data_IF_866811675494
#
_entry.id   IF_866811675494
#
_cell.length_a   1.000
_cell.length_b   1.000
_cell.length_c   1.000
_cell.angle_alpha   90.00
_cell.angle_beta   90.00
_cell.angle_gamma   90.00
#
_symmetry.space_group_name_H-M   'P 1'
#
loop_
_entity.id
_entity.type
_entity.pdbx_description
1 polymer ?
#
# COMPACT_ATOMS: atom_id res chain seq x y z
N UNK A 1 -12.40 18.55 -22.22
CA UNK A 1 -11.10 18.75 -21.01
C UNK A 1 -10.84 17.76 -20.08
N UNK A 2 -10.35 16.74 -20.94
CA UNK A 2 -10.53 15.06 -20.44
C UNK A 2 -9.01 14.68 -20.50
N UNK A 3 -8.28 15.52 -20.97
CA UNK A 3 -6.72 15.15 -21.66
C UNK A 3 -5.94 15.32 -20.42
N UNK A 4 -6.12 16.25 -19.53
CA UNK A 4 -5.25 16.44 -18.38
C UNK A 4 -5.20 15.71 -17.23
N UNK A 5 -6.41 14.80 -16.76
CA UNK A 5 -6.87 14.18 -15.76
C UNK A 5 -5.90 12.37 -15.93
N UNK A 6 -5.37 11.91 -17.36
CA UNK A 6 -5.18 10.91 -17.52
C UNK A 6 -3.55 10.96 -17.12
N UNK A 7 -2.66 11.96 -17.00
CA UNK A 7 -1.51 12.38 -17.36
C UNK A 7 -1.20 12.44 -15.27
N UNK A 8 -1.70 12.86 -14.54
CA UNK A 8 -1.85 12.75 -13.44
C UNK A 8 -2.27 11.80 -12.72
N UNK A 9 -2.86 10.73 -12.72
CA UNK A 9 -3.36 9.60 -12.74
C UNK A 9 -1.90 8.23 -12.55
N UNK A 10 -1.48 8.49 -13.91
CA UNK A 10 -0.61 7.49 -13.75
C UNK A 10 0.66 7.96 -13.35
N UNK A 11 0.85 9.48 -13.25
CA UNK A 11 1.67 9.97 -12.34
C UNK A 11 1.76 9.84 -10.80
N UNK A 12 0.68 9.33 -9.90
CA UNK A 12 0.26 9.16 -8.52
C UNK A 12 0.69 7.86 -8.43
N UNK A 13 0.18 6.71 -9.47
CA UNK A 13 0.22 5.36 -9.33
C UNK A 13 1.79 4.96 -9.75
N UNK A 14 2.52 5.56 -10.69
CA UNK A 14 3.57 5.11 -10.73
C UNK A 14 4.54 5.91 -9.18
N UNK A 15 4.40 7.05 -9.01
CA UNK A 15 5.10 7.95 -8.09
C UNK A 15 4.81 6.78 -6.51
N UNK A 16 3.41 6.26 -6.34
CA UNK A 16 3.51 5.40 -5.34
C UNK A 16 4.57 4.22 -5.71
N UNK A 17 4.57 3.72 -6.73
CA UNK A 17 5.25 2.60 -7.00
C UNK A 17 6.99 2.81 -7.37
N UNK A 18 6.98 3.76 -7.61
CA UNK A 18 8.56 4.36 -7.81
C UNK A 18 8.74 4.56 -6.00
N UNK A 19 8.16 5.15 -5.52
CA UNK A 19 8.52 5.20 -3.51
C UNK A 19 8.75 3.88 -2.72
N UNK A 20 7.81 2.96 -3.15
CA UNK A 20 8.00 1.66 -3.05
C UNK A 20 9.09 0.57 -3.26
N UNK A 21 9.36 1.01 -4.31
CA UNK A 21 10.82 0.06 -4.85
C UNK A 21 11.94 0.99 -4.41
N UNK A 22 11.83 2.03 -4.09
CA UNK A 22 12.89 2.71 -3.53
C UNK A 22 13.08 2.58 -2.05
N UNK A 23 11.76 2.42 -1.52
CA UNK A 23 11.97 1.80 0.10
C UNK A 23 12.47 0.52 -0.02
N UNK A 24 11.78 -0.31 -0.95
CA UNK A 24 12.26 -1.94 -1.35
C UNK A 24 13.57 -1.93 -1.41
N UNK A 25 14.41 -0.91 -2.39
CA UNK A 25 15.90 -0.96 -2.29
C UNK A 25 16.53 -1.01 -0.94
N UNK A 26 15.87 0.46 -0.43
CA UNK A 26 16.86 0.26 0.97
C UNK A 26 16.20 -0.74 2.38
N UNK A 27 15.68 -1.56 1.85
CA UNK A 27 15.22 -2.52 2.84
C UNK A 27 16.19 -3.94 1.99
N UNK A 28 17.59 -3.91 1.04
CA UNK A 28 17.68 -5.01 0.52
C UNK A 28 17.47 -5.92 -0.06
N UNK A 29 16.08 -5.61 -0.49
CA UNK A 29 15.15 -6.24 -0.89
C UNK A 29 16.02 -6.70 -2.72
N UNK A 30 15.36 -7.84 -3.10
CA UNK A 30 16.06 -8.15 -4.48
C UNK A 30 15.80 -7.18 -5.80
N UNK A 31 15.69 -6.38 -6.31
CA UNK A 31 15.76 -6.02 -7.40
C UNK A 31 15.59 -7.00 -8.84
N UNK A 32 15.11 -8.00 -8.80
CA UNK A 32 14.90 -8.45 -9.90
C UNK A 32 13.73 -8.02 -10.57
N UNK A 33 13.57 -8.53 -11.82
CA UNK A 33 12.08 -7.85 -12.53
C UNK A 33 10.94 -8.80 -11.80
N UNK A 34 10.72 -9.45 -11.80
CA UNK A 34 9.45 -10.13 -11.16
C UNK A 34 9.35 -9.49 -9.55
N UNK A 35 9.82 -9.71 -8.79
CA UNK A 35 9.88 -8.66 -7.37
C UNK A 35 9.43 -7.14 -7.34
N UNK A 36 10.49 -6.49 -8.37
CA UNK A 36 10.04 -5.09 -8.74
C UNK A 36 8.41 -4.99 -9.58
N UNK A 37 8.72 -5.53 -10.49
CA UNK A 37 6.84 -5.84 -11.25
C UNK A 37 5.85 -5.88 -9.99
N UNK A 38 6.07 -7.17 -9.15
CA UNK A 38 5.20 -7.45 -8.28
C UNK A 38 4.85 -6.13 -7.14
N UNK A 39 5.91 -5.50 -6.39
CA UNK A 39 6.24 -4.22 -5.78
C UNK A 39 4.78 -2.99 -6.31
N UNK A 40 5.19 -2.79 -7.51
CA UNK A 40 4.77 -2.27 -8.46
C UNK A 40 2.81 -2.20 -8.87
N UNK A 41 2.52 -3.72 -9.15
CA UNK A 41 1.25 -3.76 -9.27
C UNK A 41 0.61 -3.77 -7.88
N UNK A 42 1.22 -4.29 -6.56
CA UNK A 42 0.56 -4.63 -5.43
C UNK A 42 0.22 -3.26 -4.64
N UNK A 43 1.55 -2.37 -5.02
CA UNK A 43 1.46 -0.85 -4.71
C UNK A 43 0.49 0.01 -5.59
N UNK A 44 -0.10 -0.73 -7.00
CA UNK A 44 -0.72 0.19 -7.77
C UNK A 44 -2.37 0.00 -7.29
N UNK A 45 -2.68 -1.13 -7.38
CA UNK A 45 -4.02 -1.73 -7.00
C UNK A 45 -4.33 -1.71 -5.27
N UNK A 46 -3.58 -1.81 -4.65
CA UNK A 46 -4.02 -1.31 -3.05
C UNK A 46 -3.92 -0.12 -2.62
N UNK A 47 -3.17 0.72 -3.48
CA UNK A 47 -3.70 2.26 -3.33
C UNK A 47 -4.80 2.98 -4.11
N UNK A 48 -5.05 2.43 -5.35
CA UNK A 48 -6.41 2.40 -6.00
C UNK A 48 -7.53 1.95 -5.69
N UNK A 49 -7.43 0.82 -5.29
CA UNK A 49 -8.65 0.71 -4.60
C UNK A 49 -8.88 0.84 -3.30
N UNK A 50 -7.71 1.55 -2.14
CA UNK A 50 -8.39 2.40 -1.26
C UNK A 50 -8.68 4.08 -1.64
N UNK A 51 -8.37 4.66 -2.60
CA UNK A 51 -8.99 5.73 -3.28
C UNK A 51 -9.93 5.61 -4.13
N UNK A 52 -10.50 4.47 -4.84
CA UNK A 52 -11.80 4.26 -5.43
C UNK A 52 -12.83 4.02 -4.56
N UNK A 53 -12.78 3.00 -3.54
CA UNK A 53 -13.30 3.07 -2.13
C UNK A 53 -13.76 4.23 -1.41
N UNK A 54 -13.14 5.43 -0.98
CA UNK A 54 -12.99 6.51 -0.58
C UNK A 54 -13.44 7.47 -1.19
N UNK A 55 -13.73 7.57 -3.05
CA UNK A 55 -14.79 7.82 -3.93
C UNK A 55 -13.36 9.09 -4.31
N UNK A 56 -12.25 9.00 -4.12
CA UNK A 56 -11.63 10.38 -4.05
C UNK A 56 -10.14 10.07 -5.52
N UNK A 57 -10.83 9.10 -6.48
CA UNK A 57 -9.95 8.49 -7.07
C UNK A 57 -10.52 9.06 -8.50
N UNK A 58 -10.15 8.81 -9.86
CA UNK A 58 -10.25 8.89 -11.35
C UNK A 58 -9.48 7.78 -11.61
N UNK A 59 -9.19 6.38 -11.07
CA UNK A 59 -8.93 5.39 -11.69
C UNK A 59 -10.22 4.70 -12.00
N UNK A 60 -10.24 3.73 -12.97
CA UNK A 60 -10.96 2.97 -13.46
C UNK A 60 -10.96 1.91 -12.19
N UNK A 61 -12.02 0.86 -12.34
CA UNK A 61 -11.94 -0.23 -11.78
C UNK A 61 -11.40 -1.34 -12.57
N UNK A 62 -11.02 -1.07 -14.00
CA UNK A 62 -10.58 -2.10 -14.83
C UNK A 62 -8.57 -2.26 -14.46
N UNK A 63 -8.33 -0.91 -14.55
CA UNK A 63 -7.00 -0.35 -14.36
C UNK A 63 -6.73 -1.06 -12.67
N UNK A 64 -7.39 -0.87 -11.84
CA UNK A 64 -6.74 -1.19 -10.63
C UNK A 64 -7.16 -2.71 -10.75
N UNK A 65 -7.91 -3.50 -11.28
CA UNK A 65 -8.21 -4.89 -11.19
C UNK A 65 -7.06 -5.53 -12.44
N UNK A 66 -6.66 -4.66 -13.48
CA UNK A 66 -5.40 -5.53 -13.81
C UNK A 66 -4.14 -5.32 -12.99
N UNK A 67 -3.92 -4.46 -12.60
CA UNK A 67 -3.38 -4.22 -11.00
C UNK A 67 -2.87 -5.58 -10.49
N UNK A 68 -3.97 -5.89 -9.68
CA UNK A 68 -4.80 -6.89 -8.97
C UNK A 68 -4.14 -8.41 -9.56
N UNK A 69 -4.85 -8.16 -11.05
CA UNK A 69 -4.37 -9.54 -11.53
C UNK A 69 -2.62 -9.79 -12.07
N UNK A 70 -2.00 -8.58 -12.41
CA UNK A 70 -1.13 -9.19 -12.30
C UNK A 70 -0.26 -9.28 -10.87
N UNK A 71 -0.48 -9.02 -9.61
CA UNK A 71 0.17 -9.10 -8.62
C UNK A 71 -0.01 -10.99 -8.39
N UNK A 72 -1.42 -10.91 -8.85
CA UNK A 72 -1.48 -12.57 -8.40
C UNK A 72 -1.29 -13.57 -9.46
N UNK A 73 -1.06 -13.14 -10.43
CA UNK A 73 -0.09 -13.76 -11.88
C UNK A 73 1.16 -14.07 -10.90
N UNK A 74 1.87 -13.33 -10.60
CA UNK A 74 3.04 -13.38 -10.29
C UNK A 74 3.37 -14.30 -9.54
N UNK A 75 2.74 -14.38 -7.81
CA UNK A 75 2.39 -14.86 -6.64
C UNK A 75 2.13 -16.71 -7.26
N UNK A 76 1.03 -16.49 -8.74
CA UNK A 76 0.97 -17.96 -9.05
C UNK A 76 1.80 -18.44 -9.19
N UNK A 77 2.74 -17.65 -10.43
CA UNK A 77 3.98 -18.12 -11.26
C UNK A 77 4.94 -18.74 -10.59
N UNK A 78 5.58 -17.77 -9.53
CA UNK A 78 6.25 -17.93 -8.59
C UNK A 78 6.28 -18.89 -7.53
N UNK A 79 4.97 -19.56 -7.40
CA UNK A 79 4.49 -20.63 -6.19
C UNK A 79 4.12 -20.27 -5.13
N UNK A 80 4.05 -18.88 -5.06
CA UNK A 80 4.01 -18.16 -3.70
C UNK A 80 2.22 -17.53 -3.73
N UNK A 81 1.39 -18.06 -4.15
CA UNK A 81 0.15 -17.99 -4.22
C UNK A 81 -1.07 -18.39 -2.82
N UNK A 82 -0.36 -18.82 -1.87
CA UNK A 82 -0.64 -18.51 -0.63
C UNK A 82 -0.89 -17.55 0.46
N UNK A 83 -0.14 -16.31 -0.36
CA UNK A 83 -0.27 -15.06 0.07
C UNK A 83 -1.57 -14.13 -0.87
N UNK A 84 -1.93 -14.85 -2.24
CA UNK A 84 -2.90 -13.66 -2.82
C UNK A 84 -4.20 -13.82 -1.81
N UNK A 85 -4.83 -14.71 -0.94
CA UNK A 85 -6.01 -14.37 -0.23
C UNK A 85 -5.66 -13.47 0.85
N UNK A 86 -4.41 -13.57 1.41
CA UNK A 86 -4.11 -12.70 2.89
C UNK A 86 -4.24 -11.33 2.10
N UNK A 87 -3.43 -11.32 0.56
CA UNK A 87 -2.77 -9.55 -0.03
C UNK A 87 -4.51 -9.12 -0.31
N UNK A 88 -5.11 -9.43 -0.64
CA UNK A 88 -7.07 -9.35 -1.30
C UNK A 88 -7.84 -8.98 0.49
N UNK A 89 -7.47 -9.67 1.10
CA UNK A 89 -8.16 -9.76 2.38
C UNK A 89 -8.28 -8.19 3.27
N UNK A 90 -6.48 -8.45 3.33
CA UNK A 90 -5.90 -7.12 3.95
C UNK A 90 -6.85 -5.67 3.19
N UNK A 91 -6.67 -5.60 2.08
CA UNK A 91 -7.37 -4.44 1.45
C UNK A 91 -9.23 -4.74 1.37
N UNK A 92 -9.42 -5.33 1.23
CA UNK A 92 -11.18 -5.47 1.93
C UNK A 92 -11.31 -5.65 2.84
N UNK A 93 -10.33 -5.34 4.15
CA UNK A 93 -10.72 -5.16 5.47
C UNK A 93 -10.43 -4.05 5.78
N UNK A 94 -9.67 -3.28 5.08
CA UNK A 94 -9.10 -2.08 5.51
C UNK A 94 -10.05 -0.70 5.90
N UNK A 95 -11.13 -0.60 4.43
CA UNK A 95 -12.25 0.27 5.21
C UNK A 95 -12.88 0.14 6.55
N UNK A 96 -12.71 -0.85 7.05
CA UNK A 96 -13.65 -1.15 8.07
C UNK A 96 -12.73 -1.05 9.58
N UNK A 97 -11.28 -1.42 9.11
CA UNK A 97 -10.23 -1.49 10.34
C UNK A 97 -10.47 -0.05 10.12
N UNK A 98 -10.03 0.83 9.53
CA UNK A 98 -10.00 2.52 9.46
C UNK A 98 -11.31 3.44 10.08
N UNK A 99 -12.75 2.58 10.56
CA UNK A 99 -13.78 3.15 10.94
C UNK A 99 -13.23 2.68 12.29
N UNK A 100 -13.25 1.63 12.55
CA UNK A 100 -13.63 0.63 14.03
C UNK A 100 -12.70 1.38 14.53
N UNK A 101 -11.57 0.70 14.05
CA UNK A 101 -9.85 0.94 14.86
C UNK A 101 -8.55 2.09 14.16
N UNK A 102 -9.04 2.79 14.22
CA UNK A 102 -8.35 3.97 13.46
C UNK A 102 -7.08 4.62 14.44
N UNK A 103 -6.89 4.58 15.47
CA UNK A 103 -5.76 4.83 16.19
C UNK A 103 -4.64 3.33 15.80
N UNK A 104 -5.23 2.14 15.61
CA UNK A 104 -4.31 1.42 14.72
C UNK A 104 -4.38 0.99 13.25
N UNK A 105 -4.70 1.51 12.37
CA UNK A 105 -4.44 2.03 11.28
C UNK A 105 -3.02 2.34 10.49
N UNK A 106 -1.88 2.88 11.47
CA UNK A 106 -1.32 3.22 11.21
C UNK A 106 0.23 1.43 11.01
N UNK A 107 -0.62 0.93 12.12
CA UNK A 107 0.16 -0.21 12.19
C UNK A 107 -0.25 -1.12 11.22
N UNK A 108 -1.69 -1.11 10.84
CA UNK A 108 -2.18 -2.13 9.70
C UNK A 108 -1.69 -1.96 8.29
N UNK A 109 -1.15 -0.56 8.04
CA UNK A 109 -0.50 -0.25 6.95
C UNK A 109 0.46 -0.32 7.16
N UNK A 110 1.55 -0.18 7.87
CA UNK A 110 2.45 -0.60 8.20
C UNK A 110 3.25 -2.30 7.92
N UNK A 111 2.21 -3.64 8.50
CA UNK A 111 2.06 -4.76 8.15
C UNK A 111 1.71 -4.80 6.78
N UNK A 112 0.69 -5.00 6.55
CA UNK A 112 0.70 -4.53 5.04
C UNK A 112 1.89 -4.50 4.07
N UNK A 113 2.31 -3.33 4.07
CA UNK A 113 3.79 -2.66 3.42
C UNK A 113 4.71 -3.56 3.64
N UNK A 114 4.83 -3.83 4.79
CA UNK A 114 6.24 -4.91 5.15
C UNK A 114 6.22 -5.83 4.85
N UNK A 115 4.90 -6.57 4.30
CA UNK A 115 4.49 -8.09 3.93
C UNK A 115 5.30 -7.36 1.88
N UNK A 116 4.35 -6.93 1.78
CA UNK A 116 4.56 -6.34 -0.02
C UNK A 116 5.49 -5.97 -0.14
N UNK A 117 6.66 -5.28 0.36
CA UNK A 117 7.78 -4.93 -0.19
C UNK A 117 9.13 -5.53 0.40
N UNK A 118 9.06 -6.20 1.41
CA UNK A 118 9.64 -6.70 2.12
C UNK A 118 10.02 -8.91 1.95
N UNK A 119 8.56 -8.95 2.81
CA UNK A 119 8.80 -10.02 2.41
C UNK A 119 8.41 -10.94 1.11
N UNK A 120 6.84 -10.67 0.48
CA UNK A 120 6.57 -11.80 -0.72
C UNK A 120 7.91 -11.24 -1.36
N UNK A 121 8.43 -10.01 -1.72
CA UNK A 121 9.60 -10.13 -2.59
C UNK A 121 10.51 -10.92 -2.38
N UNK A 122 11.44 -11.19 -1.40
CA UNK A 122 12.30 -11.60 -1.38
C UNK A 122 11.92 -13.62 -1.59
N UNK A 123 10.43 -13.80 -1.04
CA UNK A 123 10.28 -15.14 -1.44
C UNK A 123 10.40 -15.51 -2.83
N UNK A 124 9.66 -14.18 -3.56
CA UNK A 124 9.65 -14.76 -5.16
C UNK A 124 11.13 -14.48 -5.80
N UNK A 125 12.26 -14.15 -4.98
CA UNK A 125 13.43 -13.92 -5.59
C UNK A 125 14.32 -15.53 -5.33
N UNK A 126 13.20 -16.20 -4.29
CA UNK A 126 14.35 -17.33 -3.25
C UNK A 126 15.23 -16.66 -2.41
N UNK A 127 15.25 -16.02 -2.02
CA UNK A 127 16.23 -15.36 -1.31
C UNK A 127 15.91 -15.17 0.65
N UNK A 128 16.93 -15.05 1.24
CA UNK A 128 16.17 -15.02 3.05
C UNK A 128 15.33 -14.21 3.14
N UNK A 129 14.78 -13.96 3.89
CA UNK A 129 13.47 -12.61 4.18
C UNK A 129 14.54 -12.35 5.96
N UNK A 130 14.90 -10.88 5.36
CA UNK A 130 15.79 -9.58 6.66
C UNK A 130 15.09 -9.46 7.42
N UNK A 131 14.99 -9.95 8.79
CA UNK A 131 13.56 -9.38 10.24
C UNK A 131 13.82 -8.42 9.93
N UNK A 132 14.82 -7.64 10.82
CA UNK A 132 14.96 -6.28 11.41
C UNK A 132 15.05 -5.03 9.91
N UNK A 133 15.00 -5.61 8.69
CA UNK A 133 14.49 -4.62 7.39
C UNK A 133 13.31 -4.99 7.49
N UNK A 134 12.54 -5.88 7.37
CA UNK A 134 10.91 -6.03 7.40
C UNK A 134 10.63 -5.29 8.27
N UNK A 135 11.09 -5.52 9.69
CA UNK A 135 10.33 -4.38 10.98
C UNK A 135 10.74 -3.29 10.75
N UNK A 136 12.07 -2.46 10.42
CA UNK A 136 12.05 -1.17 9.80
C UNK A 136 11.43 -0.64 8.58
N UNK A 137 11.06 -1.24 7.75
CA UNK A 137 9.72 -0.51 6.77
C UNK A 137 8.65 -0.77 7.44
N UNK A 138 8.06 -1.88 8.12
CA UNK A 138 7.08 -1.74 8.48
C UNK A 138 6.47 -0.28 9.04
N UNK A 139 7.48 -0.28 10.23
CA UNK A 139 7.61 1.03 10.73
C UNK A 139 7.70 2.35 9.87
N UNK A 140 8.74 2.60 9.26
CA UNK A 140 8.83 3.56 8.72
C UNK A 140 6.69 3.63 7.25
N UNK A 141 6.64 2.39 6.97
CA UNK A 141 5.45 2.73 6.49
C UNK A 141 4.52 3.08 6.90
N UNK A 142 4.35 2.78 8.51
CA UNK A 142 3.20 3.34 10.04
C UNK A 142 3.71 4.75 10.03
N UNK A 143 5.13 5.58 10.09
CA UNK A 143 5.04 6.37 9.84
C UNK A 143 4.82 7.50 8.64
N UNK A 144 4.39 6.90 7.41
CA UNK A 144 4.26 7.26 6.42
C UNK A 144 3.09 7.61 6.56
N UNK A 145 1.84 6.75 6.91
CA UNK A 145 0.74 6.44 7.16
C UNK A 145 -0.16 7.55 7.97
N UNK A 146 0.71 7.58 9.45
CA UNK A 146 0.59 8.89 9.90
C UNK A 146 0.83 9.96 9.73
N UNK A 147 1.47 10.28 9.00
CA UNK A 147 1.50 11.48 8.48
C UNK A 147 0.53 12.08 7.43
N UNK A 148 0.85 11.37 6.45
CA UNK A 148 -0.78 11.57 5.43
C UNK A 148 -2.21 11.82 6.73
N UNK A 149 -2.44 10.90 7.55
CA UNK A 149 -3.77 10.88 8.42
C UNK A 149 -3.27 12.80 8.94
N UNK A 150 -2.43 13.80 8.80
CA UNK A 150 -2.26 15.02 8.89
C UNK A 150 -2.89 16.05 8.49
N UNK A 151 -2.86 15.22 6.64
CA UNK A 151 -3.71 16.20 6.12
C UNK A 151 -5.33 16.31 5.79
N UNK A 152 -5.54 14.75 6.42
CA UNK A 152 -7.06 14.29 6.95
C UNK A 152 -7.78 14.68 7.82
N UNK A 153 -7.06 15.39 8.79
CA UNK A 153 -7.38 16.04 10.47
C UNK A 153 -9.06 15.97 10.33
N UNK A 154 -8.96 16.90 9.27
CA UNK A 154 -10.22 17.81 9.12
C UNK A 154 -11.71 17.05 8.75
N UNK A 155 -11.10 16.27 7.89
CA UNK A 155 -12.25 15.29 7.05
C UNK A 155 -12.53 13.79 7.88
N UNK A 156 -11.60 13.28 8.43
CA UNK A 156 -11.72 12.43 9.71
C UNK A 156 -12.34 12.73 10.56
N UNK A 157 -12.36 13.59 11.24
CA UNK A 157 -13.12 14.31 12.47
C UNK A 157 -14.83 14.49 12.23
N UNK A 158 -14.83 15.41 10.85
CA UNK A 158 -16.06 15.05 10.19
C UNK A 158 -17.13 14.17 9.84
N UNK A 159 -16.33 13.14 9.47
CA UNK A 159 -16.79 11.64 9.40
C UNK A 159 -16.21 10.55 10.78
N UNK A 160 -16.34 11.37 12.12
CA UNK A 160 -16.30 10.54 13.21
C UNK A 160 -15.03 9.54 13.19
N UNK A 161 -14.35 9.67 12.49
CA UNK A 161 -12.60 9.18 12.40
C UNK A 161 -11.81 9.56 13.30
N UNK A 162 -11.11 9.09 14.14
CA UNK A 162 -10.70 9.80 14.93
C UNK A 162 -9.11 9.14 15.64
N UNK A 163 -8.33 9.39 13.69
CA UNK A 163 -7.00 9.24 13.68
C UNK A 163 -6.11 9.71 14.73
N UNK A 164 -4.94 9.16 14.77
CA UNK A 164 -3.53 9.31 15.67
C UNK A 164 -3.69 11.19 15.88
N UNK A 165 -3.32 11.80 14.42
CA UNK A 165 -3.28 13.46 14.88
C UNK A 165 -4.77 14.00 14.86
N UNK A 166 -6.07 13.38 14.27
CA UNK A 166 -7.49 13.65 15.04
C UNK A 166 -7.52 13.93 16.25
N UNK A 167 -6.98 12.68 17.00
CA UNK A 167 -7.56 12.57 18.74
C UNK A 167 -6.74 13.57 19.51
N UNK A 168 -5.26 13.25 18.98
CA UNK A 168 -4.31 13.95 20.17
C UNK A 168 -3.70 15.22 19.29
N UNK A 169 -4.42 15.61 18.73
CA UNK A 169 -3.98 17.02 17.83
C UNK A 169 -2.56 17.06 17.11
N UNK A 170 -2.34 17.95 16.08
CA UNK A 170 -1.10 18.44 15.53
C UNK A 170 -0.16 19.50 16.62
N UNK A 171 -0.12 19.72 17.49
CA UNK A 171 0.43 20.99 18.12
C UNK A 171 1.79 21.52 17.18
N UNK A 172 1.62 22.62 16.37
CA UNK A 172 2.52 23.22 16.01
C UNK A 172 3.84 23.20 16.82
#
# INVERSE_FOLDING_TARGET
>A
MVTSNINTQMTTGLGVGTIMSVLALCSGTPLEPLPLLYIMASARWAYGADRYLDGKTEDTPESIAAALLTANLILWYTDQSKYIAPEILCILLYPSFKQNLPLLKPFYVGTFWAGAISVVPHLIAHTDVIENETIAMGLLASSVSNMADIEDVEDDIKNGIYTIPARFGINP
#
